data_IF_082385262209
#
_entry.id   IF_082385262209
#
_cell.length_a   1.000
_cell.length_b   1.000
_cell.length_c   1.000
_cell.angle_alpha   90.00
_cell.angle_beta   90.00
_cell.angle_gamma   90.00
#
_symmetry.space_group_name_H-M   'P 1'
#
loop_
_entity.id
_entity.type
_entity.pdbx_description
1 polymer ?
#
# COMPACT_ATOMS: atom_id res chain seq x y z
N UNK A 1 -5.48 -25.75 20.08
CA UNK A 1 -4.78 -24.15 20.30
C UNK A 1 -4.04 -23.73 18.65
N UNK A 2 -4.48 -23.58 17.46
CA UNK A 2 -3.78 -23.01 16.38
C UNK A 2 -3.76 -21.82 16.91
N UNK A 3 -2.09 -21.51 16.76
CA UNK A 3 -1.53 -19.98 17.00
C UNK A 3 -1.59 -19.58 15.37
N UNK A 4 -2.55 -18.60 15.47
CA UNK A 4 -2.55 -18.37 14.47
C UNK A 4 -0.33 -17.36 14.02
N UNK A 5 0.00 -17.67 13.32
CA UNK A 5 0.95 -17.07 12.56
C UNK A 5 1.86 -15.23 12.32
N UNK A 6 -0.02 -14.95 12.60
CA UNK A 6 0.24 -13.46 12.78
C UNK A 6 0.58 -13.20 14.23
N UNK A 7 0.04 -14.03 15.30
CA UNK A 7 0.68 -13.59 16.68
C UNK A 7 2.01 -13.15 16.62
N UNK A 8 2.61 -14.60 16.25
CA UNK A 8 4.33 -14.61 16.68
C UNK A 8 4.65 -13.48 15.71
N UNK A 9 4.54 -13.47 14.41
CA UNK A 9 4.98 -11.70 13.62
C UNK A 9 4.82 -10.54 14.91
N UNK A 10 3.75 -10.04 15.51
CA UNK A 10 3.44 -9.06 15.84
C UNK A 10 4.14 -9.30 17.66
N UNK A 11 4.73 -10.49 18.15
CA UNK A 11 5.20 -11.07 19.30
C UNK A 11 6.85 -10.45 18.65
N UNK A 12 7.33 -10.57 17.68
CA UNK A 12 8.80 -10.53 17.04
C UNK A 12 8.81 -9.02 16.95
N UNK A 13 7.88 -8.15 16.51
CA UNK A 13 8.14 -7.42 16.20
C UNK A 13 7.89 -5.82 17.88
N UNK A 14 7.51 -6.34 18.44
CA UNK A 14 7.17 -5.88 20.02
C UNK A 14 8.30 -6.04 20.70
N UNK A 15 9.78 -7.39 20.46
CA UNK A 15 10.68 -7.80 21.16
C UNK A 15 11.42 -6.58 20.57
N UNK A 16 11.55 -6.16 18.87
CA UNK A 16 12.89 -5.90 18.46
C UNK A 16 12.46 -3.72 18.94
N UNK A 17 11.55 -3.58 19.20
CA UNK A 17 11.33 -1.72 20.00
C UNK A 17 12.07 -1.97 21.37
N UNK A 18 12.16 -3.10 22.69
CA UNK A 18 12.39 -2.54 23.29
C UNK A 18 13.38 -2.53 24.01
N UNK A 19 14.85 -3.61 23.20
CA UNK A 19 16.01 -3.30 22.80
C UNK A 19 16.93 -2.02 22.72
N UNK A 20 15.85 -1.16 21.93
CA UNK A 20 16.33 0.44 21.49
C UNK A 20 16.11 1.42 22.28
N UNK A 21 15.32 1.66 23.19
CA UNK A 21 14.85 2.43 24.01
C UNK A 21 15.73 2.76 25.52
N UNK A 22 17.02 2.20 25.29
CA UNK A 22 18.20 2.37 26.76
C UNK A 22 19.31 3.35 26.19
N UNK A 23 19.23 4.69 25.51
CA UNK A 23 19.82 5.17 25.00
C UNK A 23 19.88 6.29 25.79
N UNK A 24 20.85 6.76 26.74
CA UNK A 24 21.38 7.70 27.75
C UNK A 24 20.55 9.10 27.02
N UNK A 25 20.18 10.49 27.03
CA UNK A 25 20.22 11.62 26.31
C UNK A 25 20.80 12.56 27.54
N UNK A 26 21.88 12.42 26.41
CA UNK A 26 22.79 13.78 26.77
C UNK A 26 21.98 14.92 26.60
N UNK A 27 21.97 15.55 27.48
CA UNK A 27 21.13 17.58 27.06
C UNK A 27 22.17 18.54 26.28
N UNK A 28 23.52 17.96 26.31
CA UNK A 28 24.09 18.99 25.53
C UNK A 28 24.75 19.22 23.59
N UNK A 29 24.37 18.60 23.25
CA UNK A 29 24.26 18.33 21.77
C UNK A 29 23.36 18.08 20.67
N UNK A 30 22.41 19.85 20.22
CA UNK A 30 22.04 19.80 19.43
C UNK A 30 22.85 19.98 17.97
N UNK A 31 23.96 19.02 18.48
CA UNK A 31 24.38 18.61 17.05
C UNK A 31 23.85 17.67 15.85
N UNK A 32 23.91 18.30 14.47
CA UNK A 32 23.28 17.29 13.82
C UNK A 32 23.45 16.36 13.60
N UNK A 33 22.29 14.90 13.72
CA UNK A 33 22.54 13.66 14.32
C UNK A 33 22.66 13.25 12.47
N UNK A 34 22.93 14.00 11.55
CA UNK A 34 23.42 12.87 10.04
C UNK A 34 24.75 12.79 10.46
N UNK A 35 24.63 10.86 11.47
CA UNK A 35 25.59 10.84 11.99
C UNK A 35 26.51 9.40 10.28
N UNK A 36 27.56 9.57 9.82
CA UNK A 36 27.72 8.98 8.59
C UNK A 36 28.02 7.08 9.12
N UNK A 37 27.22 6.30 8.42
CA UNK A 37 27.10 5.10 8.59
C UNK A 37 25.99 4.75 9.69
N UNK A 38 25.05 5.68 10.11
CA UNK A 38 24.07 5.54 10.85
C UNK A 38 22.89 4.74 10.29
N UNK A 39 22.46 3.79 10.90
CA UNK A 39 20.76 3.34 10.46
C UNK A 39 19.71 4.14 11.07
N UNK A 40 18.71 4.62 10.52
CA UNK A 40 17.00 4.43 11.00
C UNK A 40 16.06 4.04 10.40
N UNK A 41 15.15 3.65 10.95
CA UNK A 41 14.09 3.17 10.48
C UNK A 41 12.49 4.42 10.19
N UNK A 42 12.11 4.14 9.16
CA UNK A 42 11.18 5.58 9.27
C UNK A 42 9.64 4.98 8.43
N UNK A 43 8.50 5.66 9.39
CA UNK A 43 7.71 5.05 9.21
C UNK A 43 6.26 6.35 9.39
N UNK A 44 5.07 6.26 8.88
CA UNK A 44 4.39 7.27 9.09
C UNK A 44 3.12 6.74 9.73
N UNK A 45 2.26 7.52 10.86
CA UNK A 45 1.05 7.64 11.73
C UNK A 45 0.69 8.33 10.82
N UNK A 46 -0.58 7.60 10.90
CA UNK A 46 -1.94 8.45 10.20
C UNK A 46 -2.91 8.70 11.45
N UNK A 47 -4.19 9.12 11.02
CA UNK A 47 -4.96 9.28 12.01
C UNK A 47 -5.13 7.92 12.99
N UNK A 48 -5.68 8.06 14.15
CA UNK A 48 -5.89 6.74 15.33
C UNK A 48 -5.10 5.69 15.15
N UNK A 49 -3.42 6.02 14.78
CA UNK A 49 -2.21 5.53 14.81
C UNK A 49 -2.17 4.27 14.14
N UNK A 50 -2.98 4.45 12.95
CA UNK A 50 -2.80 3.58 11.79
C UNK A 50 -0.68 3.85 11.15
N UNK A 51 -0.89 2.76 11.02
CA UNK A 51 0.33 3.22 9.32
C UNK A 51 0.08 3.03 8.00
N UNK A 52 0.52 4.30 7.75
CA UNK A 52 0.32 4.48 5.91
C UNK A 52 0.94 4.93 5.17
N UNK A 53 0.86 4.78 3.95
CA UNK A 53 2.41 4.58 2.61
C UNK A 53 2.86 6.27 2.31
N UNK A 54 4.06 6.01 2.40
CA UNK A 54 4.74 7.13 2.59
C UNK A 54 5.74 7.23 1.44
N UNK A 55 5.66 8.13 -0.05
CA UNK A 55 5.79 7.98 -0.93
C UNK A 55 7.11 7.19 -1.42
N UNK A 56 6.72 5.56 -1.41
CA UNK A 56 7.80 4.69 -1.45
C UNK A 56 7.20 3.13 -1.20
N UNK A 57 7.29 3.82 0.69
CA UNK A 57 6.98 2.22 1.55
C UNK A 57 5.74 2.83 2.69
N UNK A 58 5.34 1.95 3.29
CA UNK A 58 4.64 2.31 4.53
C UNK A 58 5.68 2.02 5.94
N UNK A 59 6.95 1.57 5.03
CA UNK A 59 7.72 1.34 6.53
C UNK A 59 9.32 1.42 5.52
N UNK A 60 10.29 2.06 6.00
CA UNK A 60 11.49 2.61 4.85
C UNK A 60 12.68 2.47 6.21
N UNK A 61 13.48 2.04 5.47
CA UNK A 61 14.85 1.93 6.31
C UNK A 61 16.34 2.99 5.55
N UNK A 62 16.26 3.97 6.21
CA UNK A 62 17.26 4.80 6.07
C UNK A 62 18.63 4.53 6.11
N UNK A 63 19.88 4.46 5.49
CA UNK A 63 21.44 4.61 5.24
C UNK A 63 21.75 5.55 5.36
N UNK A 64 22.41 6.39 6.04
CA UNK A 64 23.38 7.45 5.88
C UNK A 64 25.09 7.04 5.55
N UNK A 65 25.82 7.72 4.56
CA UNK A 65 27.16 6.87 3.80
C UNK A 65 27.93 8.10 4.05
N UNK A 66 27.19 9.90 3.94
CA UNK A 66 27.53 11.15 5.15
C UNK A 66 26.31 11.40 5.52
N UNK A 67 27.00 13.12 6.08
CA UNK A 67 26.17 13.90 6.58
C UNK A 67 25.93 14.72 5.09
N UNK A 68 25.74 14.39 4.08
CA UNK A 68 25.17 14.82 3.00
C UNK A 68 24.69 13.86 2.06
N UNK A 69 24.78 12.38 2.12
CA UNK A 69 24.20 11.55 1.29
C UNK A 69 23.70 10.63 2.20
N UNK A 70 22.57 9.45 2.12
CA UNK A 70 21.70 8.59 2.39
C UNK A 70 21.17 7.67 1.33
N UNK A 71 21.11 6.38 1.41
CA UNK A 71 20.22 5.69 1.02
C UNK A 71 19.01 4.91 1.49
N UNK A 72 17.58 5.35 0.77
CA UNK A 72 16.59 4.54 1.56
C UNK A 72 15.77 3.71 1.22
N UNK A 73 15.63 2.68 1.38
CA UNK A 73 14.84 1.19 1.51
C UNK A 73 13.69 1.31 1.65
N UNK A 74 12.54 1.55 0.61
CA UNK A 74 10.99 1.20 0.93
C UNK A 74 10.04 -0.27 0.61
N UNK A 75 9.75 -0.21 1.48
CA UNK A 75 8.11 -1.49 1.57
C UNK A 75 7.66 -0.60 1.87
N UNK A 76 5.87 -0.99 0.66
CA UNK A 76 4.68 -0.85 1.01
C UNK A 76 3.90 -1.76 0.29
N UNK A 77 3.14 -2.41 1.40
CA UNK A 77 1.75 -2.98 1.26
C UNK A 77 0.41 -2.54 1.29
N UNK A 78 -0.46 -2.74 0.48
CA UNK A 78 -1.57 -2.26 0.59
C UNK A 78 -2.94 -3.59 0.41
N UNK A 79 -4.07 -3.25 0.53
CA UNK A 79 -5.44 -3.89 0.61
C UNK A 79 -6.24 -3.77 0.75
N UNK A 80 -6.95 -3.92 0.15
CA UNK A 80 -8.67 -3.29 -0.02
C UNK A 80 -9.34 -4.66 -0.16
N UNK A 81 -10.66 -4.74 0.47
CA UNK A 81 -11.71 -5.80 -0.03
C UNK A 81 -13.15 -4.81 -0.17
N UNK A 82 -13.99 -4.80 -1.34
CA UNK A 82 -14.91 -3.85 -1.13
C UNK A 82 -16.19 -4.44 -1.61
N UNK A 83 -17.50 -4.54 -0.90
CA UNK A 83 -18.46 -5.65 -1.36
C UNK A 83 -20.02 -4.51 -1.47
N UNK A 84 -20.20 -4.74 -2.90
CA UNK A 84 -21.29 -4.11 -3.23
C UNK A 84 -22.27 -4.69 -3.67
N UNK A 85 -23.82 -4.20 -3.45
CA UNK A 85 -25.14 -5.22 -3.59
C UNK A 85 -25.81 -3.74 -4.40
N UNK A 86 -26.31 -4.46 -5.07
CA UNK A 86 -26.98 -3.42 -5.88
C UNK A 86 -28.67 -3.85 -6.69
N UNK A 87 -29.79 -3.49 -6.20
CA UNK A 87 -31.11 -3.97 -6.38
C UNK A 87 -32.06 -2.72 -7.39
N UNK A 88 -32.03 -3.18 -8.33
CA UNK A 88 -32.59 -2.13 -9.55
C UNK A 88 -34.30 -2.89 -9.83
N UNK A 89 -35.30 -2.40 -9.65
CA UNK A 89 -36.69 -2.19 -9.56
C UNK A 89 -37.42 -1.56 -11.06
N UNK A 90 -37.27 -1.97 -12.20
CA UNK A 90 -37.50 -1.48 -13.20
C UNK A 90 -39.08 -1.69 -13.29
N UNK A 91 -39.95 -0.60 -12.98
CA UNK A 91 -41.81 -0.58 -13.47
C UNK A 91 -41.84 -0.24 -14.51
N UNK A 92 -41.92 -1.30 -15.47
CA UNK A 92 -42.38 -0.84 -16.83
C UNK A 92 -43.39 -2.17 -17.24
N UNK A 93 -44.91 -2.44 -16.97
CA UNK A 93 -45.40 -2.98 -17.78
C UNK A 93 -44.80 -5.15 -17.91
N UNK A 94 -43.91 -5.57 -17.35
CA UNK A 94 -42.84 -6.20 -17.56
C UNK A 94 -42.50 -6.55 -16.00
N UNK A 95 -42.76 -7.13 -15.16
CA UNK A 95 -42.26 -7.21 -13.58
C UNK A 95 -40.47 -7.88 -14.27
N UNK A 96 -39.94 -6.68 -13.69
CA UNK A 96 -38.38 -7.57 -14.21
C UNK A 96 -37.12 -6.57 -12.77
N UNK A 97 -36.63 -7.34 -12.12
CA UNK A 97 -36.08 -7.08 -11.42
C UNK A 97 -34.61 -7.20 -11.57
N UNK A 98 -33.34 -6.56 -11.04
CA UNK A 98 -32.09 -7.09 -11.82
C UNK A 98 -31.33 -7.05 -10.67
N UNK A 99 -30.75 -7.97 -9.84
CA UNK A 99 -29.94 -7.90 -8.76
C UNK A 99 -28.44 -7.95 -9.18
N UNK A 100 -27.10 -7.32 -8.74
CA UNK A 100 -26.13 -7.34 -8.85
C UNK A 100 -25.24 -7.25 -7.90
N UNK A 101 -24.52 -8.51 -7.75
CA UNK A 101 -23.73 -8.29 -6.50
C UNK A 101 -22.18 -8.32 -6.70
N UNK A 102 -21.17 -7.40 -6.45
CA UNK A 102 -20.02 -7.43 -6.72
C UNK A 102 -19.03 -7.11 -5.80
N UNK A 103 -18.29 -7.85 -5.52
CA UNK A 103 -17.18 -8.69 -4.64
C UNK A 103 -15.90 -7.68 -5.31
N UNK A 104 -14.99 -6.90 -5.00
CA UNK A 104 -13.90 -6.70 -5.55
C UNK A 104 -12.57 -6.77 -4.06
N UNK A 105 -11.47 -7.49 -4.87
CA UNK A 105 -10.32 -7.62 -3.69
C UNK A 105 -8.96 -6.91 -4.55
N UNK A 106 -8.28 -6.20 -3.92
CA UNK A 106 -7.01 -5.69 -4.41
C UNK A 106 -5.54 -5.83 -3.35
N UNK A 107 -4.75 -6.08 -4.04
CA UNK A 107 -3.59 -6.53 -3.27
C UNK A 107 -2.44 -5.63 -3.89
N UNK A 108 -1.51 -4.82 -3.23
CA UNK A 108 -0.58 -4.47 -3.88
C UNK A 108 0.12 -4.47 -3.07
N UNK A 109 1.73 -4.50 -3.62
CA UNK A 109 3.41 -4.43 -3.13
C UNK A 109 4.20 -3.81 -4.06
N UNK A 110 4.59 -2.69 -3.03
CA UNK A 110 5.80 -1.82 -4.37
C UNK A 110 7.22 -1.70 -2.69
N UNK A 111 7.99 -2.06 -4.04
CA UNK A 111 9.62 -1.92 -3.22
C UNK A 111 10.29 -0.54 -3.97
N UNK A 112 10.85 0.15 -3.17
CA UNK A 112 11.51 1.31 -3.82
C UNK A 112 13.39 1.51 -3.13
N UNK A 113 14.08 2.21 -4.22
CA UNK A 113 15.19 2.78 -3.35
C UNK A 113 15.46 4.11 -3.86
N UNK A 114 15.81 4.68 -3.21
CA UNK A 114 16.02 6.34 -3.22
C UNK A 114 17.70 6.58 -2.87
N UNK A 115 18.04 7.57 -3.70
CA UNK A 115 19.51 8.37 -3.29
C UNK A 115 18.54 9.40 -2.37
N UNK A 116 19.54 9.91 -1.36
CA UNK A 116 18.94 11.02 -0.59
C UNK A 116 20.18 11.91 -0.65
N UNK A 117 19.84 12.72 -1.25
CA UNK A 117 21.08 14.14 -1.10
C UNK A 117 20.45 15.56 0.45
N UNK A 118 21.64 16.20 0.99
CA UNK A 118 21.48 16.94 1.89
C UNK A 118 22.58 18.01 1.61
N UNK A 119 21.99 19.17 1.21
CA UNK A 119 22.61 20.47 0.73
C UNK A 119 23.10 21.44 1.63
N UNK A 120 22.34 20.86 2.95
CA UNK A 120 22.65 22.37 4.25
C UNK A 120 22.72 20.89 5.51
N UNK A 121 23.69 20.67 5.99
CA UNK A 121 23.51 18.95 6.97
C UNK A 121 24.02 19.40 8.38
N UNK A 122 24.38 21.09 8.69
CA UNK A 122 24.76 21.50 10.13
C UNK A 122 23.86 22.58 11.22
N UNK A 123 22.55 22.22 10.29
CA UNK A 123 21.43 22.58 11.12
C UNK A 123 20.79 21.76 11.68
N UNK A 124 19.71 21.63 12.95
CA UNK A 124 18.70 21.16 13.68
C UNK A 124 17.61 20.47 12.22
N UNK A 125 17.22 21.49 11.79
CA UNK A 125 16.54 20.97 10.59
C UNK A 125 17.15 20.92 9.12
N UNK A 126 17.32 19.96 8.30
CA UNK A 126 18.11 19.95 7.48
C UNK A 126 16.84 19.55 6.16
N UNK A 127 17.01 20.32 5.32
CA UNK A 127 16.51 20.03 3.36
C UNK A 127 16.98 18.94 2.66
N UNK A 128 16.19 17.94 2.28
CA UNK A 128 16.73 16.78 1.56
C UNK A 128 16.17 17.20 -0.20
N UNK A 129 16.93 16.37 -0.87
CA UNK A 129 16.09 16.04 -2.20
C UNK A 129 15.99 14.92 -2.62
N UNK A 130 15.59 14.13 -3.02
CA UNK A 130 15.70 12.17 -3.14
C UNK A 130 14.97 11.72 -4.26
N UNK A 131 15.81 10.74 -4.90
CA UNK A 131 15.92 10.34 -6.16
C UNK A 131 16.04 8.94 -6.16
N UNK A 132 14.69 8.24 -6.75
CA UNK A 132 15.25 6.44 -7.35
C UNK A 132 14.47 5.56 -7.65
N UNK A 133 14.61 4.38 -8.01
CA UNK A 133 13.59 3.61 -8.73
C UNK A 133 12.71 3.20 -7.88
N UNK A 134 11.75 2.58 -8.46
CA UNK A 134 10.83 1.57 -7.65
C UNK A 134 10.00 0.21 -8.68
N UNK A 135 9.77 -0.88 -7.94
CA UNK A 135 9.56 -1.80 -8.63
C UNK A 135 7.74 -1.84 -7.81
N UNK A 136 6.61 -2.55 -8.28
CA UNK A 136 5.06 -2.37 -7.75
C UNK A 136 4.71 -3.53 -8.60
N UNK A 137 3.87 -3.90 -7.85
CA UNK A 137 3.52 -5.53 -8.41
C UNK A 137 1.72 -5.39 -7.08
N UNK A 138 0.97 -5.57 -8.62
CA UNK A 138 -1.01 -5.14 -8.05
C UNK A 138 -1.40 -6.67 -8.40
N UNK A 139 -2.67 -7.35 -7.74
CA UNK A 139 -3.43 -8.03 -8.28
C UNK A 139 -4.99 -7.38 -7.93
N UNK A 140 -5.92 -7.55 -8.95
CA UNK A 140 -7.48 -7.21 -8.66
C UNK A 140 -8.18 -8.12 -9.08
N UNK A 141 -8.69 -8.50 -7.95
CA UNK A 141 -10.03 -10.28 -8.41
C UNK A 141 -11.56 -9.37 -8.14
N UNK A 142 -12.04 -9.32 -9.33
CA UNK A 142 -13.34 -9.27 -9.67
C UNK A 142 -14.77 -10.09 -10.02
N UNK A 143 -15.17 -10.14 -8.56
CA UNK A 143 -16.65 -11.19 -8.79
C UNK A 143 -17.85 -11.02 -9.05
N UNK A 144 -18.48 -10.56 -10.19
CA UNK A 144 -19.58 -10.11 -10.27
C UNK A 144 -20.90 -11.09 -10.40
N UNK A 145 -21.58 -11.23 -9.95
CA UNK A 145 -23.21 -11.88 -9.80
C UNK A 145 -24.34 -11.04 -10.41
N UNK A 146 -25.01 -11.59 -11.57
CA UNK A 146 -25.73 -10.47 -11.62
C UNK A 146 -27.16 -11.60 -11.63
N UNK A 147 -27.95 -11.55 -10.90
CA UNK A 147 -29.54 -12.36 -11.10
C UNK A 147 -30.63 -11.68 -12.22
N UNK A 148 -31.15 -11.92 -13.12
CA UNK A 148 -32.02 -11.20 -13.70
C UNK A 148 -33.81 -11.87 -13.37
N UNK A 149 -34.59 -11.63 -12.91
CA UNK A 149 -35.65 -12.18 -12.72
C UNK A 149 -36.83 -11.41 -13.54
N UNK A 150 -37.97 -12.11 -13.93
CA UNK A 150 -38.80 -11.78 -14.72
C UNK A 150 -40.49 -12.50 -14.33
N UNK A 151 -41.13 -11.70 -13.96
CA UNK A 151 -42.56 -12.84 -13.75
C UNK A 151 -42.58 -13.71 -12.42
N UNK A 152 -41.83 -13.03 -11.61
CA UNK A 152 -41.21 -14.57 -10.60
C UNK A 152 -40.70 -15.87 -10.78
N UNK A 153 -39.88 -14.95 -12.20
CA UNK A 153 -39.45 -16.53 -12.67
C UNK A 153 -37.49 -16.17 -12.81
N UNK A 154 -36.58 -16.56 -11.96
CA UNK A 154 -35.37 -16.59 -11.96
C UNK A 154 -35.01 -16.83 -13.63
N UNK A 155 -35.01 -15.64 -14.97
CA UNK A 155 -34.67 -16.06 -16.57
C UNK A 155 -32.88 -16.08 -16.89
N UNK A 156 -32.13 -15.61 -15.79
CA UNK A 156 -30.95 -15.88 -16.37
C UNK A 156 -30.06 -15.21 -15.50
N UNK A 157 -28.81 -16.16 -14.90
CA UNK A 157 -28.13 -16.14 -14.05
C UNK A 157 -26.63 -16.19 -14.74
N UNK A 158 -25.75 -14.48 -14.11
CA UNK A 158 -24.62 -14.52 -14.96
C UNK A 158 -23.63 -14.40 -13.77
N UNK A 159 -22.36 -15.26 -13.84
CA UNK A 159 -21.42 -15.00 -12.92
C UNK A 159 -19.98 -14.93 -13.58
N UNK A 160 -19.04 -13.62 -13.41
CA UNK A 160 -18.27 -13.20 -13.96
C UNK A 160 -17.23 -12.93 -13.04
N UNK A 161 -16.29 -13.75 -13.27
CA UNK A 161 -14.88 -13.43 -12.70
C UNK A 161 -14.23 -12.78 -13.48
N UNK A 162 -13.01 -12.14 -13.02
CA UNK A 162 -12.15 -11.13 -13.69
C UNK A 162 -10.85 -11.18 -12.91
N UNK A 163 -9.48 -11.44 -12.94
CA UNK A 163 -8.51 -11.50 -12.13
C UNK A 163 -7.60 -10.46 -13.04
N UNK A 164 -7.08 -9.58 -12.39
CA UNK A 164 -6.25 -8.69 -12.84
C UNK A 164 -4.97 -8.46 -12.62
N UNK A 165 -3.74 -8.96 -12.97
CA UNK A 165 -2.39 -8.49 -12.21
C UNK A 165 -1.76 -7.31 -13.04
N UNK A 166 -0.92 -6.98 -12.24
CA UNK A 166 -0.06 -5.93 -13.03
C UNK A 166 1.06 -5.57 -12.17
N UNK A 167 2.35 -5.60 -13.04
CA UNK A 167 3.58 -5.32 -12.58
C UNK A 167 3.64 -3.77 -13.53
N UNK A 168 4.33 -2.73 -12.91
CA UNK A 168 4.84 -1.27 -12.92
C UNK A 168 6.45 -1.16 -12.46
N UNK A 169 7.10 -0.54 -13.27
CA UNK A 169 8.90 0.28 -12.99
C UNK A 169 8.70 1.61 -12.94
N UNK A 170 9.52 2.16 -12.20
CA UNK A 170 9.04 3.94 -12.25
C UNK A 170 10.11 4.35 -11.53
N UNK A 171 10.20 5.66 -11.24
CA UNK A 171 11.23 6.54 -10.73
C UNK A 171 10.31 7.20 -9.27
N UNK A 172 10.63 7.21 -8.50
CA UNK A 172 10.43 8.35 -7.54
C UNK A 172 10.94 9.63 -7.53
N UNK A 173 10.80 11.11 -6.93
CA UNK A 173 11.34 12.02 -6.76
C UNK A 173 11.39 12.12 -5.17
N UNK A 174 11.25 13.15 -4.09
CA UNK A 174 11.30 13.71 -3.26
C UNK A 174 12.02 14.86 -2.80
N UNK A 175 11.33 15.88 -2.35
CA UNK A 175 11.62 16.70 -1.15
C UNK A 175 10.90 17.15 0.00
N UNK A 176 11.98 17.42 1.08
CA UNK A 176 11.46 16.95 2.28
C UNK A 176 12.45 17.68 3.22
N UNK A 177 12.10 17.87 4.42
CA UNK A 177 12.85 18.81 5.27
C UNK A 177 12.86 17.66 6.62
N UNK A 178 13.80 17.18 7.11
CA UNK A 178 13.66 16.54 8.25
C UNK A 178 14.35 17.66 9.65
N UNK A 179 13.48 17.20 10.79
CA UNK A 179 14.09 17.96 11.50
C UNK A 179 14.30 16.71 12.73
N UNK A 180 15.58 17.20 13.33
CA UNK A 180 15.65 16.03 14.59
C UNK A 180 15.59 16.87 16.02
N UNK A 181 14.65 16.11 16.49
CA UNK A 181 14.62 16.46 17.90
C UNK A 181 15.15 15.99 19.04
N UNK A 182 15.90 14.62 18.54
CA UNK A 182 17.14 14.02 19.74
C UNK A 182 17.89 13.39 18.62
N UNK A 183 19.21 12.80 18.92
CA UNK A 183 20.06 12.24 17.91
C UNK A 183 19.67 10.68 17.38
N UNK A 184 18.79 10.17 17.85
CA UNK A 184 17.78 8.95 17.42
C UNK A 184 16.43 9.29 16.82
N UNK A 185 15.90 10.63 17.49
CA UNK A 185 14.16 10.55 16.89
C UNK A 185 14.40 12.09 15.86
N UNK A 186 13.90 11.82 14.63
CA UNK A 186 13.69 12.91 13.66
C UNK A 186 12.21 12.91 13.22
N UNK A 187 11.75 14.50 13.23
CA UNK A 187 10.36 14.40 12.23
C UNK A 187 10.80 15.04 11.13
N UNK A 188 9.74 14.43 9.75
CA UNK A 188 10.46 14.61 8.39
C UNK A 188 8.73 14.86 8.20
N UNK A 189 8.81 15.90 7.30
CA UNK A 189 7.88 16.58 6.56
C UNK A 189 8.45 16.27 4.80
N UNK A 190 7.37 15.52 3.86
CA UNK A 190 8.26 15.49 2.54
C UNK A 190 7.02 15.61 1.28
N UNK A 191 7.41 15.86 0.70
CA UNK A 191 6.97 16.14 -0.88
C UNK A 191 7.26 15.29 -2.01
N UNK A 192 6.87 14.53 -2.74
CA UNK A 192 6.89 13.63 -3.47
C UNK A 192 6.57 13.33 -4.93
N UNK A 193 7.06 12.98 -5.89
CA UNK A 193 6.35 12.42 -7.00
C UNK A 193 6.74 11.32 -7.53
N UNK A 194 5.97 10.37 -8.56
CA UNK A 194 6.28 9.37 -9.18
C UNK A 194 5.82 9.29 -10.11
N UNK A 195 6.98 8.78 -11.30
CA UNK A 195 6.73 8.23 -12.91
C UNK A 195 6.51 6.54 -12.92
N UNK A 196 5.77 6.35 -13.58
CA UNK A 196 5.77 5.00 -13.30
C UNK A 196 5.42 4.01 -14.86
N UNK A 197 5.43 3.36 -15.73
CA UNK A 197 4.54 2.75 -16.77
C UNK A 197 4.64 1.57 -16.37
N UNK A 198 2.93 0.94 -16.50
CA UNK A 198 2.60 -0.52 -15.55
C UNK A 198 2.09 -1.49 -16.99
N UNK A 199 2.30 -2.47 -16.83
CA UNK A 199 1.64 -3.63 -17.89
C UNK A 199 0.03 -4.30 -16.86
N UNK A 200 -0.74 -4.35 -17.54
CA UNK A 200 -1.40 -5.03 -16.89
C UNK A 200 -1.78 -6.60 -17.95
N UNK A 201 -1.88 -7.77 -17.30
CA UNK A 201 -2.86 -9.08 -17.84
C UNK A 201 -3.93 -9.16 -17.34
N UNK A 202 -4.74 -9.67 -17.98
CA UNK A 202 -6.86 -9.45 -17.77
C UNK A 202 -6.96 -10.88 -17.80
N UNK A 203 -7.18 -11.41 -17.24
CA UNK A 203 -7.99 -12.69 -17.63
C UNK A 203 -9.82 -12.54 -16.96
N UNK A 204 -10.54 -13.24 -18.22
CA UNK A 204 -11.53 -13.38 -17.70
C UNK A 204 -12.33 -14.60 -18.21
N UNK A 205 -13.21 -15.21 -16.95
CA UNK A 205 -13.75 -16.44 -17.05
C UNK A 205 -15.65 -15.66 -17.24
N UNK A 206 -16.29 -16.13 -17.48
CA UNK A 206 -17.73 -16.03 -17.85
C UNK A 206 -18.68 -16.97 -18.09
N UNK A 207 -19.57 -17.88 -16.66
CA UNK A 207 -20.21 -18.76 -17.12
C UNK A 207 -21.62 -17.89 -17.05
N UNK A 208 -22.61 -18.26 -18.04
CA UNK A 208 -23.77 -17.78 -18.37
C UNK A 208 -24.51 -18.97 -17.86
N UNK A 209 -25.15 -18.89 -16.81
CA UNK A 209 -25.88 -20.39 -16.27
C UNK A 209 -27.71 -20.08 -16.79
N UNK A 210 -28.18 -20.46 -17.59
CA UNK A 210 -29.41 -20.50 -18.36
C UNK A 210 -30.18 -21.75 -17.11
N UNK A 211 -30.94 -21.53 -16.28
CA UNK A 211 -32.24 -22.68 -16.57
C UNK A 211 -33.05 -22.98 -17.31
N UNK A 212 -32.96 -24.03 -17.91
CA UNK A 212 -33.42 -24.51 -18.74
C UNK A 212 -32.87 -26.01 -19.97
N UNK A 213 -31.68 -26.24 -19.40
CA UNK A 213 -31.07 -27.01 -19.75
C UNK A 213 -30.23 -27.48 -20.96
N UNK A 214 -29.04 -26.10 -20.71
CA UNK A 214 -28.02 -26.75 -21.96
C UNK A 214 -26.76 -26.06 -21.31
N UNK A 215 -25.48 -26.42 -20.78
CA UNK A 215 -24.57 -26.07 -20.77
C UNK A 215 -23.72 -25.81 -22.29
N UNK A 216 -23.56 -24.53 -22.51
CA UNK A 216 -22.85 -24.49 -23.76
C UNK A 216 -21.49 -23.78 -23.05
N UNK A 217 -20.38 -24.78 -24.01
CA UNK A 217 -18.72 -24.91 -23.85
C UNK A 217 -18.77 -23.74 -24.73
#
# INVERSE_FOLDING_TARGET
>A
MKISTLSIASLLILLLITTGLLGQVDQDSLKSSLIEDSWSLQFRISQDFTLSSFLGGNLSAKKHFSNKSAIRFGVSLSGETSEEEMTEELRNLLDKSSEDESEQDFVSLKISTQYLYYPNSHKPVNLFIGAGPFLEYSILDLNQQMEITQNDTTGRSQEIDRSVDSWGLGVLFAIGVEWFMTRNLSLLAEYGTSFSYRKMTREHTSEVIRQGGEKLI
#
